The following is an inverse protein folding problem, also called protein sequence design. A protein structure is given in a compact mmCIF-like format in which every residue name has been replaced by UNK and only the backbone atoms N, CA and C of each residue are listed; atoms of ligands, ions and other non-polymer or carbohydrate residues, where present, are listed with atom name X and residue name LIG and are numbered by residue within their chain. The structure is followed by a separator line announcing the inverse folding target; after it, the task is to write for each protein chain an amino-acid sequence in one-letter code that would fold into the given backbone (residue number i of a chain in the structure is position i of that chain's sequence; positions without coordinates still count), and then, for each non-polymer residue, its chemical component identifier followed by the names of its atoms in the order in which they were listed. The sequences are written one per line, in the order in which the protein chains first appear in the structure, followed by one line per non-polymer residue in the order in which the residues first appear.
data_IF_917963764540
#
_entry.id   IF_917963764540
#
_cell.length_a   1.000
_cell.length_b   1.000
_cell.length_c   1.000
_cell.angle_alpha   90.00
_cell.angle_beta   90.00
_cell.angle_gamma   90.00
#
_symmetry.space_group_name_H-M   'P 1'
#
loop_
_entity.id
_entity.type
_entity.pdbx_description
1 polymer ?
#
# COMPACT_ATOMS: atom_id res chain seq x y z
N UNK A 1 -1.38 -25.12 25.67
CA UNK A 1 -1.97 -23.44 24.87
C UNK A 1 -1.34 -22.55 25.93
N UNK A 2 0.18 -21.64 25.32
CA UNK A 2 0.27 -20.13 26.12
C UNK A 2 -0.72 -19.88 26.56
N UNK A 3 -0.76 -19.95 27.75
CA UNK A 3 -1.38 -18.56 28.21
C UNK A 3 -1.64 -17.18 27.63
N UNK A 4 -3.23 -16.92 26.56
CA UNK A 4 -3.13 -15.57 26.34
C UNK A 4 -3.32 -14.41 27.32
N UNK A 5 -2.35 -14.52 27.58
CA UNK A 5 -2.04 -13.29 29.00
C UNK A 5 -2.16 -11.78 28.14
N UNK A 6 -3.12 -10.84 29.20
CA UNK A 6 -2.02 -9.46 28.74
C UNK A 6 -1.01 -9.33 28.83
N UNK A 7 -0.35 -9.69 29.70
CA UNK A 7 1.35 -9.25 29.51
C UNK A 7 2.11 -9.78 28.25
N UNK A 8 1.11 -10.70 27.20
CA UNK A 8 1.99 -10.57 25.89
C UNK A 8 2.27 -10.06 25.26
N UNK A 9 3.78 -10.23 24.61
CA UNK A 9 4.01 -9.28 23.65
C UNK A 9 3.03 -8.91 22.29
N UNK A 10 2.98 -7.76 21.92
CA UNK A 10 2.26 -7.87 20.68
C UNK A 10 2.77 -8.10 19.16
N UNK A 11 4.34 -8.58 19.05
CA UNK A 11 4.62 -9.17 18.52
C UNK A 11 4.39 -10.43 18.03
N UNK A 12 4.52 -11.54 19.32
CA UNK A 12 4.19 -12.61 19.45
C UNK A 12 3.25 -12.75 18.57
N UNK A 13 1.99 -11.95 18.48
CA UNK A 13 0.57 -12.38 18.01
C UNK A 13 0.56 -12.28 16.27
N UNK A 14 1.66 -11.71 15.56
CA UNK A 14 1.43 -10.69 14.58
C UNK A 14 1.48 -12.32 13.34
N UNK A 15 2.50 -12.97 13.55
CA UNK A 15 2.75 -14.02 12.80
C UNK A 15 1.60 -15.51 12.81
N UNK A 16 0.49 -15.40 13.99
CA UNK A 16 -0.89 -15.95 14.33
C UNK A 16 -2.03 -15.18 13.24
N UNK A 17 -1.89 -14.01 13.18
CA UNK A 17 -2.71 -13.26 12.92
C UNK A 17 -2.92 -13.77 11.50
N UNK A 18 -1.73 -13.45 10.98
CA UNK A 18 -1.36 -13.24 9.33
C UNK A 18 -1.65 -14.71 8.63
N UNK A 19 -1.16 -15.58 9.66
CA UNK A 19 -1.74 -16.78 9.30
C UNK A 19 -3.08 -17.21 9.39
N UNK A 20 -4.08 -17.59 10.02
CA UNK A 20 -5.15 -16.84 10.19
C UNK A 20 -6.01 -16.03 9.03
N UNK A 21 -5.40 -14.96 9.00
CA UNK A 21 -6.25 -14.21 7.71
C UNK A 21 -5.85 -14.98 6.35
N UNK A 22 -4.76 -15.26 5.98
CA UNK A 22 -4.60 -15.86 4.93
C UNK A 22 -5.49 -16.86 4.37
N UNK A 23 -6.39 -16.21 3.45
CA UNK A 23 -6.64 -17.06 2.01
C UNK A 23 -6.28 -17.78 1.42
N UNK A 24 -6.20 -18.86 1.00
CA UNK A 24 -6.02 -19.47 -0.31
C UNK A 24 -4.89 -21.03 -0.15
N UNK A 25 -4.98 -22.00 -0.76
CA UNK A 25 -4.24 -22.99 -1.05
C UNK A 25 -2.73 -22.85 -0.67
N UNK A 26 -2.12 -22.31 0.43
CA UNK A 26 -0.95 -22.16 0.40
C UNK A 26 -0.21 -21.15 1.06
N UNK A 27 -1.19 -20.29 1.78
CA UNK A 27 -0.82 -19.41 3.29
C UNK A 27 -0.42 -18.18 3.07
N UNK A 28 1.01 -17.89 1.89
CA UNK A 28 2.04 -17.30 2.03
C UNK A 28 1.88 -16.18 0.97
N UNK A 29 0.88 -15.79 0.36
CA UNK A 29 0.80 -15.14 -1.18
C UNK A 29 0.20 -13.95 -1.26
N UNK A 30 -0.05 -13.56 -0.45
CA UNK A 30 -1.43 -11.83 -0.57
C UNK A 30 -0.75 -10.93 -0.14
N UNK A 31 -0.54 -9.64 -1.04
CA UNK A 31 -0.15 -8.12 -1.34
C UNK A 31 -0.79 -7.78 -0.32
N UNK A 32 -2.10 -8.56 0.68
CA UNK A 32 -2.31 -7.77 1.95
C UNK A 32 -1.37 -8.36 2.87
N UNK A 33 -1.13 -9.66 2.98
CA UNK A 33 -0.38 -10.54 4.15
C UNK A 33 0.97 -9.38 4.36
N UNK A 34 1.72 -9.27 3.05
CA UNK A 34 2.93 -8.40 3.05
C UNK A 34 2.69 -7.24 3.52
N UNK A 35 1.94 -6.04 3.20
CA UNK A 35 1.14 -4.77 3.70
C UNK A 35 0.31 -4.97 4.91
N UNK A 36 0.34 -5.88 5.63
CA UNK A 36 -0.25 -5.84 6.87
C UNK A 36 0.82 -5.83 8.05
N UNK A 37 2.04 -6.87 7.02
CA UNK A 37 3.41 -7.52 8.19
C UNK A 37 4.21 -6.20 8.16
N UNK A 38 4.30 -5.34 7.40
CA UNK A 38 4.95 -4.45 6.85
C UNK A 38 4.22 -3.68 8.10
N UNK A 39 2.93 -3.19 8.29
CA UNK A 39 2.34 -2.02 9.46
C UNK A 39 2.17 -2.55 10.10
N UNK A 40 1.93 -3.82 10.79
CA UNK A 40 1.69 -4.79 12.01
C UNK A 40 3.73 -4.33 12.77
N UNK A 41 4.52 -4.14 12.25
CA UNK A 41 5.96 -4.17 12.69
C UNK A 41 6.10 -2.76 13.00
N UNK A 42 5.89 -2.02 12.19
CA UNK A 42 5.87 -0.42 12.43
C UNK A 42 5.06 -0.30 13.18
N UNK A 43 3.88 -0.84 13.71
CA UNK A 43 3.01 -0.26 14.91
C UNK A 43 3.65 -0.97 16.08
N UNK A 44 4.58 -1.81 16.09
CA UNK A 44 5.29 -2.20 17.11
C UNK A 44 6.68 -1.56 17.21
N UNK A 45 7.45 -1.35 16.13
CA UNK A 45 8.39 0.03 16.41
C UNK A 45 8.03 1.17 17.28
N UNK A 46 6.61 1.30 16.24
CA UNK A 46 6.41 2.70 17.27
C UNK A 46 5.77 2.39 18.64
N UNK A 47 4.80 1.55 18.86
CA UNK A 47 4.90 1.09 20.36
C UNK A 47 6.02 1.09 21.17
N UNK A 48 7.51 0.85 20.97
CA UNK A 48 8.48 0.86 21.95
C UNK A 48 9.28 2.10 21.53
N UNK A 49 8.55 3.06 21.15
CA UNK A 49 9.59 4.45 21.18
C UNK A 49 10.92 4.08 19.45
N UNK A 50 10.84 3.52 18.84
CA UNK A 50 11.86 2.96 17.87
C UNK A 50 11.11 4.09 16.29
N UNK A 51 10.39 4.29 16.16
CA UNK A 51 9.44 4.91 15.07
C UNK A 51 8.82 6.19 15.82
N UNK A 52 8.63 7.15 15.31
CA UNK A 52 7.99 8.38 15.60
C UNK A 52 8.42 9.82 15.38
N UNK A 53 7.65 10.73 15.80
CA UNK A 53 8.25 12.40 15.95
C UNK A 53 9.49 12.10 17.20
N UNK A 54 10.21 13.22 16.93
CA UNK A 54 11.79 13.13 18.01
C UNK A 54 11.28 13.00 19.29
N UNK A 55 10.16 13.39 19.60
CA UNK A 55 9.74 13.95 21.39
C UNK A 55 8.97 12.34 21.53
N UNK A 56 8.60 11.60 20.67
CA UNK A 56 8.24 9.95 21.18
C UNK A 56 8.99 9.07 21.54
N UNK A 57 8.26 8.94 23.00
CA UNK A 57 9.01 7.90 23.72
C UNK A 57 8.90 6.15 23.81
N UNK A 58 7.74 6.14 22.50
CA UNK A 58 6.52 4.86 22.95
C UNK A 58 5.55 4.74 23.82
N UNK A 59 4.69 3.79 24.09
CA UNK A 59 3.84 3.75 24.58
C UNK A 59 4.01 3.08 25.81
N UNK A 60 4.54 2.38 26.39
CA UNK A 60 5.82 1.94 27.39
C UNK A 60 6.28 3.26 28.43
N UNK A 61 6.59 3.61 29.79
CA UNK A 61 6.87 4.32 30.31
C UNK A 61 8.45 4.32 30.13
N UNK A 62 9.11 5.33 29.99
CA UNK A 62 10.83 4.86 29.86
C UNK A 62 11.29 4.26 31.03
N UNK A 63 11.28 4.52 32.74
CA UNK A 63 11.28 3.65 33.51
C UNK A 63 11.40 2.23 33.44
N UNK A 64 10.44 1.87 32.68
CA UNK A 64 10.28 0.06 32.13
C UNK A 64 10.51 -0.26 31.25
N UNK A 65 11.73 -1.28 31.69
CA UNK A 65 12.66 -1.64 30.55
C UNK A 65 12.16 -3.04 30.25
N UNK A 66 10.56 -3.09 28.87
CA UNK A 66 10.30 -3.89 28.42
C UNK A 66 9.53 -3.74 27.25
N UNK A 67 9.18 -4.56 26.69
CA UNK A 67 8.89 -4.28 25.25
C UNK A 67 6.60 -4.46 25.58
N UNK A 68 6.98 -3.40 24.51
CA UNK A 68 4.97 -3.38 24.65
C UNK A 68 4.51 -4.00 24.92
N UNK A 69 3.03 -4.37 25.54
CA UNK A 69 2.18 -5.86 25.78
C UNK A 69 0.85 -5.23 25.55
N UNK A 70 0.10 -6.35 25.01
CA UNK A 70 -1.60 -6.18 25.64
C UNK A 70 -2.24 -5.25 26.37
N UNK A 71 -1.60 -5.43 27.62
CA UNK A 71 -2.19 -4.19 29.01
C UNK A 71 -1.93 -2.97 28.84
N UNK A 72 -0.46 -2.68 27.64
CA UNK A 72 -0.57 -0.97 27.46
C UNK A 72 -1.62 -0.49 26.35
N UNK A 73 -2.74 -1.41 25.54
CA UNK A 73 -3.18 -1.05 24.69
C UNK A 73 -4.81 -0.88 25.18
N UNK A 74 -5.07 0.52 24.92
CA UNK A 74 -6.57 1.34 25.01
C UNK A 74 -6.93 1.59 23.96
N UNK A 75 -8.10 2.66 23.99
CA UNK A 75 -8.09 3.51 22.80
C UNK A 75 -7.32 4.59 22.62
N UNK A 76 -6.66 5.10 23.59
CA UNK A 76 -5.77 6.54 23.70
C UNK A 76 -4.68 6.20 22.34
N UNK A 77 -4.06 4.43 22.81
CA UNK A 77 -2.79 4.35 21.81
C UNK A 77 -3.17 4.50 20.36
N UNK A 78 -4.59 3.68 19.94
CA UNK A 78 -5.05 3.60 18.80
C UNK A 78 -5.26 4.80 18.17
N UNK A 79 -5.50 6.24 19.29
CA UNK A 79 -5.62 7.91 18.62
C UNK A 79 -4.22 7.90 18.17
N UNK A 80 -3.43 8.23 18.88
CA UNK A 80 -2.31 8.75 18.79
C UNK A 80 -1.42 7.68 17.69
N UNK A 81 -1.68 6.28 17.18
CA UNK A 81 -1.59 6.00 16.13
C UNK A 81 -2.11 6.52 15.05
N UNK A 82 -3.27 6.96 14.94
CA UNK A 82 -3.94 6.92 14.08
C UNK A 82 -3.16 8.90 13.79
N UNK A 83 -3.24 9.60 14.81
CA UNK A 83 -2.28 10.99 14.51
C UNK A 83 -1.08 10.97 14.07
N UNK A 84 -0.01 9.67 14.35
CA UNK A 84 1.25 9.71 14.07
C UNK A 84 1.14 9.37 12.20
N UNK A 85 0.06 8.25 12.27
CA UNK A 85 0.09 7.88 10.35
C UNK A 85 -0.28 9.16 9.58
N UNK A 86 -1.46 9.87 10.22
CA UNK A 86 -2.24 11.33 9.53
C UNK A 86 -0.77 12.47 9.54
N UNK A 87 -0.47 12.43 10.47
CA UNK A 87 0.80 13.73 10.57
C UNK A 87 2.45 13.14 10.22
N UNK A 88 2.23 11.76 9.28
CA UNK A 88 3.47 11.43 8.38
C UNK A 88 2.88 12.22 6.84
N UNK A 89 3.89 13.39 6.47
CA UNK A 89 3.89 13.84 5.33
C UNK A 89 4.25 13.46 3.90
N UNK A 90 4.81 12.19 4.23
CA UNK A 90 4.78 11.25 3.14
C UNK A 90 3.48 10.71 2.40
N UNK A 91 2.91 10.23 3.76
CA UNK A 91 1.46 9.74 3.31
C UNK A 91 0.44 10.04 2.81
N UNK A 92 -0.18 9.61 1.71
CA UNK A 92 -1.60 9.72 1.01
C UNK A 92 -2.34 9.57 2.33
N UNK A 93 -3.67 10.06 2.17
CA UNK A 93 -4.71 9.86 3.08
C UNK A 93 -5.38 8.44 2.90
N UNK A 94 -5.71 7.96 1.81
CA UNK A 94 -6.18 6.91 1.46
C UNK A 94 -5.16 5.53 1.61
N UNK A 95 -3.82 5.75 2.04
CA UNK A 95 -2.84 5.29 2.72
C UNK A 95 -2.77 5.23 4.45
N UNK A 96 -2.84 6.29 4.66
CA UNK A 96 -3.08 6.47 6.09
C UNK A 96 -4.63 5.11 6.92
N UNK A 97 -5.76 5.61 5.74
CA UNK A 97 -6.98 4.90 6.29
C UNK A 97 -6.43 3.31 6.06
N UNK A 98 -6.05 3.05 5.18
CA UNK A 98 -5.72 1.16 4.58
C UNK A 98 -4.61 0.66 5.58
N UNK A 99 -3.14 1.79 6.07
CA UNK A 99 -2.38 1.11 7.56
C UNK A 99 -3.14 0.83 8.36
N UNK A 100 -4.22 2.07 9.29
CA UNK A 100 -4.93 1.80 10.23
C UNK A 100 -5.72 1.19 10.09
N UNK A 101 -6.35 0.77 8.69
CA UNK A 101 -7.28 0.02 8.20
C UNK A 101 -6.51 -1.60 8.96
N UNK A 102 -5.46 -2.46 8.65
CA UNK A 102 -4.79 -3.47 9.04
C UNK A 102 -4.34 -3.62 10.55
N UNK A 103 -4.00 -2.27 11.04
CA UNK A 103 -3.88 -2.30 12.62
C UNK A 103 -5.39 -2.56 13.05
N UNK A 104 -6.45 -2.09 12.68
CA UNK A 104 -8.00 -2.37 12.99
C UNK A 104 -8.53 -3.82 13.28
N UNK A 105 -7.66 -4.01 11.99
CA UNK A 105 -8.56 -5.93 11.29
C UNK A 105 -7.79 -6.48 12.47
N UNK A 106 -6.15 -6.01 12.75
CA UNK A 106 -5.68 -6.76 14.07
C UNK A 106 -6.17 -7.14 15.31
N UNK A 107 -6.13 -5.59 15.75
CA UNK A 107 -6.90 -5.78 16.97
C UNK A 107 -8.56 -6.54 17.30
N UNK A 108 -8.99 -6.31 15.76
CA UNK A 108 -10.61 -7.10 16.05
C UNK A 108 -10.27 -8.54 15.99
N UNK A 109 -9.05 -8.95 15.71
CA UNK A 109 -8.87 -10.39 15.96
C UNK A 109 -8.35 -10.69 16.90
N UNK A 110 -7.66 -9.91 17.73
CA UNK A 110 -6.83 -9.98 19.10
C UNK A 110 -8.33 -10.43 19.84
N UNK A 111 -9.39 -9.59 19.75
CA UNK A 111 -10.79 -9.94 20.51
C UNK A 111 -11.05 -10.76 20.36
N UNK A 112 -11.44 -11.69 19.38
CA UNK A 112 -11.65 -12.63 18.76
C UNK A 112 -10.73 -14.11 19.76
N UNK A 113 -9.53 -13.69 19.94
CA UNK A 113 -8.53 -14.98 20.56
C UNK A 113 -8.52 -14.80 21.76
N UNK A 114 -8.99 -13.45 21.97
CA UNK A 114 -8.93 -13.18 23.71
C UNK A 114 -7.92 -12.51 24.27
N UNK A 115 -7.13 -12.16 23.92
CA UNK A 115 -6.08 -10.93 24.07
C UNK A 115 -6.34 -9.62 24.63
N UNK A 116 -7.37 -9.47 23.78
CA UNK A 116 -8.70 -7.79 24.08
C UNK A 116 -9.68 -8.23 24.64
N UNK A 117 -10.12 -7.29 25.53
CA UNK A 117 -11.65 -7.85 25.89
C UNK A 117 -12.31 -6.35 24.94
N UNK A 118 -11.88 -5.67 24.09
CA UNK A 118 -12.69 -4.70 23.13
C UNK A 118 -12.02 -4.19 22.22
N UNK A 119 -12.80 -3.58 21.45
CA UNK A 119 -11.99 -3.37 20.15
C UNK A 119 -11.86 -2.14 19.94
N UNK A 120 -10.68 -1.54 20.77
CA UNK A 120 -10.20 -0.05 20.83
C UNK A 120 -10.22 0.63 19.89
N UNK A 121 -9.17 -0.27 18.11
CA UNK A 121 -9.27 0.32 17.15
C UNK A 121 -10.34 0.83 16.32
N UNK A 122 -11.40 0.53 16.57
CA UNK A 122 -12.94 1.05 16.25
C UNK A 122 -13.77 2.02 17.02
N UNK A 123 -13.33 2.19 18.25
CA UNK A 123 -13.76 3.51 18.69
C UNK A 123 -14.04 4.82 18.09
N UNK A 124 -14.96 5.27 18.39
CA UNK A 124 -15.10 6.32 17.66
C UNK A 124 -13.88 7.73 17.89
N UNK A 125 -13.44 7.39 19.11
CA UNK A 125 -12.29 8.28 19.73
C UNK A 125 -10.89 7.78 19.45
N UNK A 126 -10.83 6.50 18.65
CA UNK A 126 -9.52 6.32 18.04
C UNK A 126 -9.74 6.07 16.46
N UNK A 127 -10.91 6.80 15.99
CA UNK A 127 -10.83 7.19 14.64
C UNK A 127 -11.09 8.37 14.32
N UNK A 128 -11.36 9.10 15.14
CA UNK A 128 -11.30 10.60 15.36
C UNK A 128 -10.15 11.36 14.46
N UNK A 129 -8.77 11.01 14.59
CA UNK A 129 -7.81 11.69 13.76
C UNK A 129 -7.71 11.39 12.26
N UNK A 130 -8.40 10.70 12.36
CA UNK A 130 -7.74 9.75 10.61
C UNK A 130 -8.80 10.95 9.46
N UNK A 131 -8.04 10.95 8.42
CA UNK A 131 -8.42 12.13 7.13
C UNK A 131 -9.89 11.55 7.06
N UNK A 132 -10.73 12.34 6.41
CA UNK A 132 -11.75 11.89 5.54
C UNK A 132 -11.54 10.75 4.74
N UNK A 133 -12.36 9.86 4.58
CA UNK A 133 -12.43 9.39 3.46
C UNK A 133 -12.94 10.03 1.87
N UNK A 134 -12.21 10.38 1.04
CA UNK A 134 -12.04 11.02 -0.06
C UNK A 134 -13.27 10.49 -1.11
N UNK A 135 -13.63 9.87 -0.74
CA UNK A 135 -15.22 8.80 -0.79
C UNK A 135 -14.94 8.78 -2.72
N UNK A 136 -13.84 8.45 -2.71
CA UNK A 136 -13.10 8.12 -4.77
C UNK A 136 -13.80 6.55 -4.30
N UNK A 137 -14.77 5.98 -5.09
CA UNK A 137 -15.20 4.58 -5.50
C UNK A 137 -13.99 4.55 -6.60
N UNK A 138 -13.63 2.90 -6.90
CA UNK A 138 -12.82 2.51 -7.47
C UNK A 138 -13.21 2.87 -9.49
N UNK A 139 -14.16 2.62 -9.40
CA UNK A 139 -14.78 3.65 -10.88
C UNK A 139 -14.30 4.96 -11.27
N UNK A 140 -14.39 5.99 -10.10
CA UNK A 140 -14.09 7.44 -10.04
C UNK A 140 -12.53 7.45 -10.87
N UNK A 141 -11.98 6.38 -10.85
CA UNK A 141 -10.93 6.54 -11.83
C UNK A 141 -10.70 7.13 -13.24
N UNK A 142 -9.81 8.06 -13.75
CA UNK A 142 -10.65 8.35 -15.20
C UNK A 142 -9.72 6.58 -16.05
N UNK A 143 -10.81 6.37 -16.51
CA UNK A 143 -11.00 5.21 -17.56
C UNK A 143 -11.32 5.83 -18.41
N UNK A 144 -9.96 4.96 -19.27
CA UNK A 144 -9.98 5.19 -20.75
C UNK A 144 -11.37 4.60 -21.55
N UNK A 145 -12.63 5.39 -22.49
CA UNK A 145 -13.74 5.01 -22.85
C UNK A 145 -13.42 3.84 -23.90
N UNK A 146 -13.86 2.86 -24.23
CA UNK A 146 -13.80 2.10 -25.50
C UNK A 146 -13.02 3.09 -26.73
N UNK A 147 -13.82 4.25 -27.09
CA UNK A 147 -13.27 5.09 -27.93
C UNK A 147 -11.88 5.59 -27.99
N UNK A 148 -11.79 6.08 -26.44
CA UNK A 148 -10.59 6.68 -26.38
C UNK A 148 -9.26 5.76 -26.89
N UNK A 149 -9.92 4.53 -26.22
CA UNK A 149 -8.45 3.74 -26.59
C UNK A 149 -8.51 3.21 -28.05
N UNK A 150 -9.61 2.81 -28.64
CA UNK A 150 -9.50 2.71 -29.75
C UNK A 150 -8.99 3.83 -31.06
N UNK A 151 -9.46 5.17 -30.50
CA UNK A 151 -8.40 6.09 -31.36
C UNK A 151 -7.09 6.41 -30.60
N UNK A 152 -6.61 5.72 -29.82
CA UNK A 152 -5.08 5.71 -29.45
C UNK A 152 -4.58 4.22 -29.86
N UNK A 153 -4.99 3.39 -30.00
CA UNK A 153 -4.00 2.50 -30.48
C UNK A 153 -4.32 2.19 -32.29
N UNK A 154 -5.66 3.37 -33.24
CA UNK A 154 -5.37 3.50 -34.40
C UNK A 154 -4.49 4.69 -34.43
N UNK A 155 -4.32 5.51 -33.84
CA UNK A 155 -3.12 6.73 -33.91
C UNK A 155 -1.80 5.86 -33.91
N UNK A 156 -1.31 4.93 -32.78
CA UNK A 156 -0.25 4.08 -32.93
C UNK A 156 -0.39 3.53 -34.36
N UNK A 157 -1.07 2.57 -34.61
CA UNK A 157 -0.66 1.91 -35.34
C UNK A 157 -0.83 2.66 -36.81
N UNK A 158 -1.20 3.90 -37.14
CA UNK A 158 -1.26 4.51 -38.77
C UNK A 158 0.12 5.40 -38.15
N UNK A 159 0.87 5.61 -37.06
CA UNK A 159 2.21 6.31 -36.84
C UNK A 159 3.04 5.06 -37.45
N UNK A 160 2.97 4.21 -37.20
CA UNK A 160 4.08 2.55 -37.24
C UNK A 160 3.58 2.51 -38.96
N UNK A 161 2.51 2.23 -39.55
CA UNK A 161 2.23 2.32 -40.82
C UNK A 161 2.93 2.90 -41.97
N UNK A 162 2.56 4.47 -41.62
CA UNK A 162 2.91 5.76 -42.51
C UNK A 162 4.94 6.12 -42.31
N UNK A 163 5.57 5.32 -41.50
CA UNK A 163 6.78 5.48 -41.04
C UNK A 163 7.30 4.30 -41.90
N UNK A 164 6.71 3.12 -41.97
CA UNK A 164 7.19 2.14 -42.49
C UNK A 164 6.98 2.77 -43.96
N UNK A 165 5.80 2.88 -44.42
CA UNK A 165 5.34 3.44 -46.11
C UNK A 165 6.69 4.50 -46.56
N UNK A 166 6.86 5.31 -45.60
CA UNK A 166 8.19 6.28 -46.16
C UNK A 166 9.15 5.69 -45.91
N UNK A 167 9.81 4.71 -45.53
CA UNK A 167 11.18 4.03 -45.97
C UNK A 167 10.61 3.06 -47.11
N UNK A 168 9.58 2.37 -47.35
CA UNK A 168 9.79 1.30 -48.36
C UNK A 168 9.42 2.29 -49.94
N UNK A 169 9.34 3.66 -49.73
CA UNK A 169 9.04 4.17 -51.10
C UNK A 169 10.22 5.07 -51.60
N UNK A 170 11.02 4.80 -50.92
CA UNK A 170 12.05 5.66 -51.08
C UNK A 170 12.62 5.23 -52.03
N UNK A 171 13.05 6.00 -53.14
CA UNK A 171 13.88 5.95 -54.53
C UNK A 171 15.42 5.68 -53.85
N UNK A 172 15.82 4.76 -54.89
CA UNK A 172 17.31 4.12 -55.00
C UNK A 172 18.39 4.88 -55.01
N UNK A 173 18.67 6.47 -55.50
CA UNK A 173 19.26 7.55 -55.19
C UNK A 173 18.84 8.22 -54.13
N UNK A 174 18.04 7.84 -53.32
CA UNK A 174 18.12 8.64 -51.62
C UNK A 174 19.03 8.87 -51.40
N UNK A 175 19.84 9.78 -50.83
CA UNK A 175 20.94 10.21 -49.96
C UNK A 175 21.21 8.94 -48.65
N UNK A 176 22.36 8.57 -48.70
CA UNK A 176 22.54 6.78 -47.84
C UNK A 176 22.32 7.71 -46.52
N UNK A 177 22.11 8.92 -45.78
CA UNK A 177 22.08 9.40 -44.52
C UNK A 177 20.37 9.52 -44.39
N UNK A 178 19.85 10.14 -45.11
CA UNK A 178 18.36 10.16 -45.35
C UNK A 178 17.95 8.48 -45.67
N UNK A 179 18.29 7.78 -46.08
CA UNK A 179 17.77 6.65 -46.14
C UNK A 179 17.44 5.67 -44.68
N UNK A 180 19.00 6.09 -44.07
CA UNK A 180 18.80 5.51 -42.79
C UNK A 180 18.96 5.99 -41.43
N UNK A 181 18.30 7.47 -41.87
CA UNK A 181 17.07 8.38 -40.95
C UNK A 181 15.89 7.93 -41.08
N UNK A 182 15.46 7.67 -41.97
CA UNK A 182 13.53 7.41 -42.53
C UNK A 182 13.93 5.56 -41.88
N UNK A 183 15.11 4.87 -42.21
CA UNK A 183 15.13 3.25 -41.88
C UNK A 183 15.08 3.27 -39.86
N UNK A 184 15.62 4.12 -39.39
CA UNK A 184 15.33 4.67 -37.77
C UNK A 184 14.19 4.69 -37.19
N UNK A 185 13.62 5.81 -37.68
CA UNK A 185 12.48 6.30 -37.99
C UNK A 185 11.10 5.10 -37.75
N UNK A 186 10.83 4.41 -38.92
CA UNK A 186 9.84 3.53 -38.82
C UNK A 186 10.81 2.00 -38.01
N UNK A 187 11.83 1.49 -37.54
CA UNK A 187 11.86 0.58 -36.68
C UNK A 187 11.34 1.41 -34.93
N UNK A 188 11.62 2.92 -35.00
CA UNK A 188 11.15 3.16 -33.47
C UNK A 188 10.13 3.46 -33.15
N UNK A 189 8.94 3.77 -34.60
CA UNK A 189 7.51 3.52 -34.45
C UNK A 189 7.21 2.40 -34.50
N UNK A 190 7.36 1.37 -34.98
CA UNK A 190 7.31 -0.20 -35.24
C UNK A 190 7.26 -0.73 -33.38
N UNK A 191 8.54 -0.68 -32.91
CA UNK A 191 8.64 -0.40 -31.26
C UNK A 191 7.92 0.30 -30.56
N UNK A 192 7.30 1.38 -30.67
CA UNK A 192 6.58 2.17 -30.02
C UNK A 192 5.22 1.84 -30.24
N UNK A 193 4.70 0.91 -31.10
CA UNK A 193 3.50 0.16 -30.92
C UNK A 193 3.80 -0.89 -30.69
N UNK A 194 4.58 -1.88 -29.73
CA UNK A 194 4.63 -3.28 -29.52
C UNK A 194 4.59 -3.31 -27.44
#
# INVERSE_FOLDING_TARGET
MPDRAPSTPLDDSFERYLQDKGKGRGGDGGNYRRNAARELGRFAEWAAGDRGADDWTGIVPDDVDREPTFDDLDERVFREYARHLGGDRGLKQNTVQTYYRYISAWCGWCVNEGYLEAHYAQRASAMAPLPEDDGRKPGDQQAWTSEQRHALTRHVDERARDAVEAYTILPEDTDPLDKQRRRYAALKAARDRA
#
